data_IF_398383629513
#
_entry.id   IF_398383629513
#
_cell.length_a   1.000
_cell.length_b   1.000
_cell.length_c   1.000
_cell.angle_alpha   90.00
_cell.angle_beta   90.00
_cell.angle_gamma   90.00
#
_symmetry.space_group_name_H-M   'P 1'
#
loop_
_entity.id
_entity.type
_entity.pdbx_description
1 polymer ?
#
# COMPACT_ATOMS: atom_id res chain seq x y z
N UNK A 1 0.39 12.45 -8.73
CA UNK A 1 0.66 10.95 -8.78
C UNK A 1 0.20 10.11 -7.97
N UNK A 2 -0.15 8.87 -7.70
CA UNK A 2 -0.82 8.05 -7.21
C UNK A 2 -0.07 6.93 -6.99
N UNK A 3 0.49 6.05 -5.83
CA UNK A 3 1.08 5.04 -5.66
C UNK A 3 -0.58 4.04 -5.18
N UNK A 4 -0.74 2.61 -5.73
CA UNK A 4 -1.47 1.78 -5.14
C UNK A 4 -1.03 0.26 -4.63
N UNK A 5 -1.10 -0.13 -3.86
CA UNK A 5 -0.53 -1.25 -3.30
C UNK A 5 -1.91 -1.79 -2.73
N UNK A 6 -2.23 -3.21 -3.46
CA UNK A 6 -3.55 -4.19 -3.30
C UNK A 6 -2.87 -5.98 -2.86
N UNK A 7 -3.43 -6.55 -1.74
CA UNK A 7 -3.56 -7.99 -1.80
C UNK A 7 -4.89 -8.00 -2.07
N UNK A 8 -4.81 -9.23 -2.58
CA UNK A 8 -6.10 -10.50 -3.17
C UNK A 8 -5.39 -11.82 -2.64
N UNK A 9 -6.09 -12.48 -1.08
CA UNK A 9 -6.00 -13.19 -1.28
C UNK A 9 -7.39 -14.74 -0.88
N UNK A 10 -6.97 -16.08 -0.92
CA UNK A 10 -8.30 -16.94 -0.66
C UNK A 10 -8.44 -16.92 0.68
N UNK A 11 -7.02 -16.28 2.00
CA UNK A 11 -7.62 -16.53 3.67
C UNK A 11 -8.89 -15.96 3.75
N UNK A 12 -8.91 -15.77 5.28
CA UNK A 12 -9.96 -15.14 5.61
C UNK A 12 -9.79 -13.37 5.87
N UNK A 13 -8.73 -12.96 5.52
CA UNK A 13 -8.50 -11.55 4.82
C UNK A 13 -8.36 -11.77 3.55
N UNK A 14 -9.17 -11.32 2.80
CA UNK A 14 -9.58 -11.09 1.20
C UNK A 14 -8.86 -10.39 0.69
N UNK A 15 -9.05 -9.42 0.96
CA UNK A 15 -8.26 -8.00 0.29
C UNK A 15 -8.13 -6.98 1.40
N UNK A 16 -6.94 -6.40 1.03
CA UNK A 16 -6.01 -5.03 1.52
C UNK A 16 -5.51 -4.34 0.26
N UNK A 17 -6.18 -2.98 0.74
CA UNK A 17 -5.77 -1.91 -0.17
C UNK A 17 -5.52 -0.87 -0.09
N UNK A 18 -4.17 0.13 -0.27
CA UNK A 18 -3.79 1.38 0.31
C UNK A 18 -3.50 2.02 -0.85
N UNK A 19 -3.54 3.25 -0.70
CA UNK A 19 -3.45 4.37 -1.38
C UNK A 19 -3.01 5.54 -0.99
N UNK A 20 -1.55 5.69 -1.89
CA UNK A 20 -1.10 6.98 -1.44
C UNK A 20 -1.05 8.05 -2.72
N UNK A 21 -1.39 9.01 -2.68
CA UNK A 21 -1.44 10.80 -3.29
C UNK A 21 -0.32 11.44 -3.36
N UNK A 22 0.75 11.58 -3.89
CA UNK A 22 0.86 12.74 -3.68
C UNK A 22 0.92 14.25 -3.74
N UNK A 23 1.50 14.89 -2.94
CA UNK A 23 1.58 16.32 -2.63
C UNK A 23 0.63 17.16 -4.19
N UNK A 24 -0.54 18.04 -4.10
CA UNK A 24 -0.98 18.40 -5.27
C UNK A 24 0.15 19.76 -5.21
N UNK A 25 0.74 20.17 -4.28
CA UNK A 25 1.70 21.38 -4.47
C UNK A 25 2.53 21.32 -3.11
N UNK A 26 3.88 21.98 -3.63
CA UNK A 26 5.20 21.51 -3.25
C UNK A 26 4.72 22.18 -1.26
N UNK A 27 5.08 21.55 -0.26
CA UNK A 27 4.71 22.14 1.24
C UNK A 27 3.43 21.42 1.42
N UNK A 28 2.70 21.01 1.00
CA UNK A 28 1.68 19.90 1.30
C UNK A 28 1.70 18.42 1.68
N UNK A 29 0.80 18.48 2.22
CA UNK A 29 0.93 17.13 2.88
C UNK A 29 0.52 15.81 1.53
N UNK A 30 1.26 14.88 2.09
CA UNK A 30 0.52 14.00 1.05
C UNK A 30 -0.78 13.02 1.84
N UNK A 31 -1.63 12.48 0.58
CA UNK A 31 -2.99 11.83 1.54
C UNK A 31 -2.74 10.30 1.02
N UNK A 32 -2.85 9.46 2.56
CA UNK A 32 -2.94 7.94 2.47
C UNK A 32 -4.61 7.23 3.07
N UNK A 33 -4.50 6.54 2.52
CA UNK A 33 -5.91 5.85 2.51
C UNK A 33 -5.70 4.59 2.88
N UNK A 34 -6.62 3.62 3.24
CA UNK A 34 -6.53 1.51 3.66
C UNK A 34 -7.67 1.16 3.59
N UNK A 35 -7.80 -0.14 3.41
CA UNK A 35 -8.98 -0.62 3.59
C UNK A 35 -8.91 -2.29 3.61
N UNK A 36 -9.47 -3.18 4.31
CA UNK A 36 -9.25 -4.61 4.69
C UNK A 36 -10.48 -5.39 4.23
N UNK A 37 -10.88 -6.01 3.54
CA UNK A 37 -11.67 -7.02 3.20
C UNK A 37 -11.25 -8.53 3.93
N UNK A 38 -12.52 -8.76 5.16
CA UNK A 38 -12.10 -9.29 5.78
C UNK A 38 -13.32 -10.44 6.08
N UNK A 39 -13.40 -11.82 6.53
CA UNK A 39 -14.44 -12.65 7.16
C UNK A 39 -13.78 -13.34 8.64
N UNK A 40 -14.71 -12.57 9.75
CA UNK A 40 -14.21 -12.31 10.92
C UNK A 40 -14.59 -13.80 11.81
N UNK A 41 -15.19 -14.64 11.17
CA UNK A 41 -15.11 -16.27 11.46
C UNK A 41 -14.58 -16.90 11.45
N UNK A 42 -13.69 -16.32 10.23
CA UNK A 42 -12.53 -17.29 9.70
C UNK A 42 -10.91 -16.66 10.16
N UNK A 43 -11.18 -15.84 10.37
CA UNK A 43 -9.85 -14.49 11.53
C UNK A 43 -9.22 -15.29 12.27
N UNK A 44 -7.66 -16.07 12.45
CA UNK A 44 -7.14 -16.31 13.20
C UNK A 44 -6.77 -15.35 14.40
N UNK A 45 -7.01 -15.30 15.17
CA UNK A 45 -6.53 -14.06 16.22
C UNK A 45 -5.24 -14.45 16.46
N UNK A 46 -4.97 -15.78 16.71
CA UNK A 46 -3.84 -16.17 17.61
C UNK A 46 -2.13 -15.80 16.53
N UNK A 47 -2.64 -16.17 15.21
CA UNK A 47 -1.68 -16.17 14.39
C UNK A 47 -2.03 -15.07 13.46
N UNK A 48 -1.40 -13.83 13.17
CA UNK A 48 -2.00 -13.18 12.18
C UNK A 48 -2.15 -13.40 10.84
N UNK A 49 -0.69 -14.30 10.64
CA UNK A 49 0.02 -14.51 9.07
C UNK A 49 -0.82 -15.56 8.49
N UNK A 50 -1.79 -16.04 9.47
CA UNK A 50 -2.75 -17.46 9.14
C UNK A 50 -3.89 -17.18 8.22
N UNK A 51 -4.19 -15.27 8.24
CA UNK A 51 -5.15 -14.92 7.76
C UNK A 51 -5.18 -14.70 6.33
N UNK A 52 -3.78 -14.52 5.67
CA UNK A 52 -3.69 -14.41 4.27
C UNK A 52 -3.00 -15.63 3.78
N UNK A 53 -4.19 -16.43 2.83
CA UNK A 53 -3.69 -17.47 2.00
C UNK A 53 -3.10 -17.16 0.09
N UNK A 54 -3.12 -18.29 -0.42
CA UNK A 54 -2.95 -17.60 -1.76
C UNK A 54 -3.78 -16.87 -2.65
N UNK A 55 -2.98 -15.86 -2.91
CA UNK A 55 -3.61 -14.95 -4.08
C UNK A 55 -2.32 -14.42 -4.85
N UNK A 56 -2.49 -12.85 -4.80
CA UNK A 56 -1.14 -11.87 -5.70
C UNK A 56 -1.05 -10.53 -4.66
N UNK A 57 -0.35 -9.93 -4.83
CA UNK A 57 0.45 -8.99 -4.39
C UNK A 57 0.33 -7.91 -5.99
N UNK A 58 0.02 -6.39 -5.71
CA UNK A 58 0.38 -6.05 -6.85
C UNK A 58 0.17 -4.55 -6.71
N UNK A 59 0.84 -3.49 -7.32
CA UNK A 59 1.42 -2.54 -7.09
C UNK A 59 1.23 -1.49 -8.56
N UNK A 60 0.79 -0.52 -8.53
CA UNK A 60 -0.24 0.58 -9.56
C UNK A 60 0.27 1.98 -9.11
N UNK A 61 1.26 2.33 -10.12
CA UNK A 61 1.81 3.92 -9.87
C UNK A 61 0.92 4.70 -11.09
N UNK A 62 0.28 5.59 -10.90
CA UNK A 62 -0.07 6.24 -11.70
C UNK A 62 0.19 7.64 -11.69
N UNK A 63 1.41 8.35 -12.50
CA UNK A 63 2.26 9.39 -12.75
C UNK A 63 1.46 10.90 -13.02
N UNK A 64 0.18 10.38 -13.24
CA UNK A 64 -0.69 11.50 -13.63
C UNK A 64 -0.82 12.02 -15.19
N UNK A 65 -1.43 12.87 -15.89
CA UNK A 65 -1.94 12.82 -16.93
C UNK A 65 -0.70 13.28 -17.73
N UNK A 66 -1.46 12.07 -19.29
CA UNK A 66 -0.39 11.95 -20.41
C UNK A 66 0.51 10.80 -20.03
N UNK A 67 0.70 9.68 -18.83
CA UNK A 67 1.40 8.85 -18.97
C UNK A 67 0.48 7.78 -18.99
N UNK A 68 1.19 6.52 -19.42
CA UNK A 68 0.66 5.05 -19.06
C UNK A 68 0.56 4.82 -17.59
N UNK A 69 -0.72 4.32 -16.49
CA UNK A 69 -0.31 3.62 -15.35
C UNK A 69 0.92 2.59 -15.15
N UNK A 70 1.96 2.46 -15.09
CA UNK A 70 2.26 0.92 -14.01
C UNK A 70 1.60 0.26 -13.38
N UNK A 71 1.75 -1.31 -13.69
CA UNK A 71 1.30 -2.29 -13.25
C UNK A 71 1.92 -3.52 -13.20
N UNK A 72 2.31 -3.59 -11.56
CA UNK A 72 3.11 -5.09 -11.37
C UNK A 72 2.40 -5.85 -10.50
N UNK A 73 2.15 -7.39 -10.77
CA UNK A 73 2.04 -7.97 -9.94
C UNK A 73 2.77 -9.43 -9.76
N UNK A 74 2.68 -9.60 -8.51
CA UNK A 74 3.54 -11.18 -8.13
C UNK A 74 2.32 -11.86 -7.10
N UNK A 75 2.78 -13.24 -7.61
CA UNK A 75 2.30 -14.11 -6.59
C UNK A 75 2.34 -14.20 -5.11
N UNK A 76 1.50 -14.34 -4.35
CA UNK A 76 1.79 -14.20 -2.81
C UNK A 76 2.47 -15.38 -2.58
N UNK A 77 3.64 -15.48 -1.84
CA UNK A 77 4.50 -17.02 -1.67
C UNK A 77 4.70 -16.49 -0.09
N UNK A 78 4.63 -15.73 0.50
CA UNK A 78 4.34 -15.52 1.72
C UNK A 78 3.11 -15.14 2.70
N UNK A 79 3.58 -15.41 4.00
CA UNK A 79 1.75 -14.72 4.65
C UNK A 79 2.32 -13.39 4.87
N UNK A 80 3.53 -12.97 5.08
CA UNK A 80 3.82 -11.48 5.48
C UNK A 80 3.88 -11.29 4.29
N UNK A 81 3.10 -9.59 4.76
CA UNK A 81 3.36 -8.04 3.70
C UNK A 81 4.46 -7.82 3.19
N UNK A 82 5.21 -7.76 3.90
CA UNK A 82 7.05 -7.39 4.17
C UNK A 82 7.44 -8.23 2.71
N UNK A 83 7.34 -9.67 3.34
CA UNK A 83 7.82 -10.43 2.57
C UNK A 83 7.41 -10.66 1.00
N UNK A 84 6.43 -10.62 1.09
CA UNK A 84 5.17 -10.55 -0.66
C UNK A 84 5.92 -8.69 -0.94
N UNK A 85 5.66 -8.31 -0.72
CA UNK A 85 6.26 -6.50 -0.85
C UNK A 85 7.76 -6.79 -1.20
N UNK A 86 8.52 -7.83 -0.57
CA UNK A 86 9.95 -7.60 -0.67
C UNK A 86 10.34 -8.12 -2.40
N UNK A 87 9.76 -9.36 -2.56
CA UNK A 87 9.41 -10.09 -3.46
C UNK A 87 8.83 -9.93 -5.25
N UNK A 88 7.98 -8.50 -4.51
CA UNK A 88 7.59 -8.04 -5.64
C UNK A 88 8.83 -7.29 -6.27
N UNK A 89 9.68 -6.37 -5.23
CA UNK A 89 10.53 -5.59 -5.96
C UNK A 89 11.26 -6.75 -6.67
N UNK A 90 12.15 -7.74 -6.02
CA UNK A 90 12.98 -8.52 -6.30
C UNK A 90 12.72 -9.00 -7.72
N UNK A 91 11.37 -9.42 -7.86
CA UNK A 91 10.87 -10.41 -9.20
C UNK A 91 10.70 -9.04 -10.16
N UNK A 92 9.79 -8.29 -10.06
CA UNK A 92 9.57 -6.83 -11.42
C UNK A 92 10.49 -5.98 -11.47
N UNK A 93 11.10 -5.26 -10.35
CA UNK A 93 11.84 -4.14 -10.40
C UNK A 93 13.28 -4.46 -10.21
N UNK A 94 14.00 -6.09 -10.13
CA UNK A 94 15.49 -6.61 -10.12
C UNK A 94 15.89 -5.62 -9.00
N UNK A 95 15.04 -5.58 -7.99
CA UNK A 95 16.15 -4.67 -6.81
C UNK A 95 16.00 -5.26 -5.54
N UNK A 96 17.20 -6.02 -4.82
CA UNK A 96 16.82 -6.42 -3.37
C UNK A 96 16.56 -5.10 -2.90
N UNK A 97 15.17 -5.38 -2.14
CA UNK A 97 14.50 -4.87 -0.95
C UNK A 97 14.01 -5.57 0.16
N UNK A 98 14.25 -4.90 1.45
CA UNK A 98 13.62 -5.61 2.67
C UNK A 98 12.75 -4.39 3.44
N UNK A 99 12.01 -4.66 3.77
CA UNK A 99 10.94 -4.55 4.91
C UNK A 99 10.75 -4.71 6.32
N UNK A 100 11.14 -3.61 6.82
CA UNK A 100 10.73 -4.07 8.35
C UNK A 100 8.90 -3.44 8.86
N UNK A 101 8.37 -3.80 9.16
CA UNK A 101 6.79 -3.02 9.54
C UNK A 101 6.45 -3.59 10.53
N UNK A 102 6.47 -2.49 11.63
CA UNK A 102 5.68 -2.98 13.42
C UNK A 102 4.27 -1.99 13.38
N UNK A 103 3.24 -2.42 13.93
CA UNK A 103 1.87 -1.51 14.13
C UNK A 103 2.23 -2.11 15.98
N UNK A 104 1.16 -1.19 16.31
CA UNK A 104 0.78 -1.36 17.54
C UNK A 104 0.16 -0.20 18.09
N UNK A 105 -0.42 -0.28 19.51
CA UNK A 105 -1.47 0.91 20.67
C UNK A 105 -0.01 1.71 21.28
N UNK A 106 0.14 2.70 20.76
CA UNK A 106 0.68 3.56 21.55
C UNK A 106 -0.16 4.86 22.31
N UNK A 107 0.51 4.96 23.52
CA UNK A 107 0.45 5.60 24.45
C UNK A 107 1.50 6.40 25.26
N UNK A 108 1.36 7.81 24.88
CA UNK A 108 1.82 9.69 25.48
C UNK A 108 1.30 9.20 27.27
N UNK A 109 2.29 9.82 28.18
CA UNK A 109 1.66 10.32 29.61
C UNK A 109 -0.24 10.94 29.74
N UNK A 110 -0.24 11.49 28.99
CA UNK A 110 -1.49 12.36 28.77
C UNK A 110 -2.45 12.17 27.40
N UNK A 111 -2.30 11.55 26.78
CA UNK A 111 -3.29 11.16 25.51
C UNK A 111 -3.76 9.72 25.65
N UNK A 112 -4.80 9.44 24.89
CA UNK A 112 -5.69 8.37 25.01
C UNK A 112 -4.77 7.56 24.11
N UNK A 113 -5.04 6.23 24.11
CA UNK A 113 -4.17 5.31 23.63
C UNK A 113 -4.63 5.27 21.84
N UNK A 114 -3.39 5.20 21.11
CA UNK A 114 -3.91 5.56 19.59
C UNK A 114 -2.97 4.23 19.03
N UNK A 115 -3.64 3.73 18.00
CA UNK A 115 -2.66 2.85 16.57
C UNK A 115 -1.81 3.82 16.18
N UNK A 116 -0.83 3.16 16.29
CA UNK A 116 0.50 3.47 15.20
C UNK A 116 1.09 2.54 14.44
N UNK A 117 1.90 2.70 13.44
CA UNK A 117 2.18 1.83 12.41
C UNK A 117 3.58 2.88 11.86
N UNK A 118 5.17 1.76 11.79
CA UNK A 118 5.78 2.81 11.49
C UNK A 118 6.56 1.61 10.95
N UNK A 119 7.85 1.98 9.86
CA UNK A 119 8.68 0.72 8.95
C UNK A 119 9.67 1.59 8.13
N UNK A 120 10.57 0.73 8.04
CA UNK A 120 11.53 0.78 7.29
C UNK A 120 11.94 -0.34 5.92
N UNK A 121 12.37 0.64 4.72
CA UNK A 121 12.41 0.07 3.48
C UNK A 121 13.78 0.40 3.03
N UNK A 122 14.65 -1.12 3.39
CA UNK A 122 16.18 -1.21 2.90
C UNK A 122 16.05 -1.49 1.44
N UNK A 123 16.69 -0.92 0.23
CA UNK A 123 16.70 -1.09 -0.96
C UNK A 123 17.97 -1.15 -1.66
N UNK A 124 18.45 -1.82 -2.08
CA UNK A 124 20.24 -1.51 -2.80
C UNK A 124 19.76 -1.39 -4.17
N UNK A 125 20.32 0.21 -4.59
CA UNK A 125 19.93 0.72 -5.70
C UNK A 125 20.98 0.33 -6.59
N UNK A 126 21.07 0.60 -7.75
CA UNK A 126 22.49 0.35 -8.95
C UNK A 126 23.42 1.41 -9.12
N UNK A 127 24.16 1.47 -9.37
CA UNK A 127 25.28 2.52 -9.64
C UNK A 127 25.08 3.55 -10.38
N UNK A 128 25.18 4.74 -10.40
CA UNK A 128 24.33 5.42 -10.79
C UNK A 128 24.68 5.32 -12.25
N UNK A 129 24.22 5.58 -13.48
CA UNK A 129 24.34 5.36 -14.33
C UNK A 129 24.47 3.89 -15.43
N UNK A 130 24.48 2.84 -14.45
CA UNK A 130 23.81 1.30 -14.65
C UNK A 130 22.45 0.87 -14.79
N UNK A 131 22.11 0.61 -16.12
CA UNK A 131 20.43 0.20 -16.49
C UNK A 131 20.80 -1.59 -15.90
N UNK A 132 19.74 -1.91 -15.04
CA UNK A 132 19.38 -2.98 -14.95
C UNK A 132 18.63 -3.80 -16.38
N UNK A 133 19.40 -4.38 -17.10
CA UNK A 133 18.19 -5.41 -18.16
C UNK A 133 17.22 -6.12 -17.26
N UNK A 134 16.04 -5.70 -17.92
CA UNK A 134 14.62 -6.01 -17.57
C UNK A 134 14.66 -7.59 -17.71
N UNK A 135 15.96 -8.60 -18.82
CA UNK A 135 15.55 -10.08 -19.18
C UNK A 135 16.37 -10.76 -18.16
N UNK A 136 16.45 -10.41 -16.82
CA UNK A 136 17.23 -11.06 -15.98
C UNK A 136 17.02 -12.39 -15.89
N UNK A 137 17.60 -13.58 -15.11
CA UNK A 137 17.13 -14.94 -15.22
C UNK A 137 16.24 -14.65 -14.00
N UNK A 138 14.87 -15.38 -14.39
CA UNK A 138 14.11 -15.83 -13.59
C UNK A 138 14.64 -17.00 -12.89
N UNK A 139 14.89 -17.07 -11.18
CA UNK A 139 15.35 -18.18 -10.67
C UNK A 139 14.02 -19.21 -10.48
N UNK A 140 14.46 -20.90 -9.67
CA UNK A 140 13.56 -21.96 -10.10
C UNK A 140 12.39 -20.97 -9.43
N UNK A 141 10.82 -21.17 -9.81
CA UNK A 141 10.14 -20.44 -9.29
C UNK A 141 9.81 -19.39 -8.89
N UNK A 142 10.58 -18.71 -10.06
CA UNK A 142 10.20 -17.21 -10.08
C UNK A 142 10.63 -16.54 -8.74
N UNK A 143 11.33 -16.83 -8.19
CA UNK A 143 11.88 -15.86 -6.85
C UNK A 143 13.43 -16.03 -7.24
N UNK A 144 13.71 -14.44 -7.35
CA UNK A 144 14.78 -13.90 -6.55
C UNK A 144 15.47 -13.85 -5.75
N UNK A 145 16.27 -14.27 -5.61
CA UNK A 145 16.99 -14.24 -4.05
C UNK A 145 17.96 -13.00 -4.34
N UNK A 146 18.81 -12.24 -3.30
CA UNK A 146 19.76 -10.82 -3.54
C UNK A 146 20.74 -11.95 -3.59
N UNK A 147 21.19 -12.69 -3.81
CA UNK A 147 23.10 -13.63 -4.06
C UNK A 147 22.49 -13.27 -5.85
N UNK A 148 21.26 -13.82 -6.21
CA UNK A 148 21.43 -13.82 -8.00
C UNK A 148 20.66 -12.42 -8.69
N UNK A 149 20.89 -11.31 -7.60
CA UNK A 149 20.71 -9.88 -8.29
C UNK A 149 22.09 -9.06 -8.22
N UNK A 150 23.16 -9.83 -6.80
CA UNK A 150 24.11 -8.74 -6.60
C UNK A 150 25.42 -9.82 -6.76
N UNK A 151 26.65 -9.07 -6.55
CA UNK A 151 28.08 -9.81 -6.69
C UNK A 151 28.81 -9.25 -5.68
N UNK A 152 30.00 -9.89 -5.18
CA UNK A 152 31.02 -9.49 -4.40
C UNK A 152 30.49 -8.31 -3.52
N UNK A 153 31.23 -7.17 -3.35
CA UNK A 153 31.33 -6.03 -2.01
C UNK A 153 29.90 -5.56 -2.06
N UNK A 154 29.01 -5.81 -3.00
CA UNK A 154 27.30 -5.21 -3.19
C UNK A 154 26.58 -6.53 -1.98
N UNK A 155 27.22 -7.48 -2.61
CA UNK A 155 26.12 -8.69 -1.60
C UNK A 155 26.28 -8.42 -0.10
N UNK A 156 28.02 -7.56 0.09
CA UNK A 156 28.44 -8.04 1.58
C UNK A 156 27.72 -6.71 2.22
N UNK A 157 27.61 -5.60 1.49
CA UNK A 157 27.33 -4.39 1.75
C UNK A 157 25.88 -4.74 2.40
N UNK A 158 25.11 -5.41 1.55
CA UNK A 158 23.50 -5.84 1.60
C UNK A 158 23.25 -6.32 3.36
N UNK A 159 24.28 -7.50 3.07
CA UNK A 159 24.07 -8.08 4.22
C UNK A 159 24.70 -7.62 5.34
N UNK A 160 25.46 -6.88 5.73
CA UNK A 160 25.51 -5.69 6.33
C UNK A 160 24.69 -4.99 7.43
N UNK A 161 24.14 -4.25 5.80
CA UNK A 161 23.05 -3.07 5.98
C UNK A 161 21.82 -4.28 6.59
N UNK A 162 21.39 -5.39 6.12
CA UNK A 162 20.25 -5.76 6.86
C UNK A 162 20.78 -7.06 7.78
N UNK A 163 22.02 -7.09 8.66
CA UNK A 163 22.26 -7.40 9.92
C UNK A 163 21.92 -5.70 11.11
N UNK A 164 22.28 -4.00 10.17
CA UNK A 164 21.71 -3.19 11.39
C UNK A 164 19.93 -3.72 11.25
N UNK A 165 19.37 -3.57 10.32
CA UNK A 165 18.11 -3.79 10.12
C UNK A 165 17.45 -5.07 11.11
N UNK A 166 18.14 -5.85 11.72
CA UNK A 166 17.79 -6.97 12.38
C UNK A 166 17.31 -6.30 13.97
N UNK A 167 18.46 -5.48 14.37
CA UNK A 167 18.54 -4.84 15.49
C UNK A 167 17.15 -3.78 15.69
N UNK A 168 16.29 -3.50 14.31
CA UNK A 168 15.46 -2.61 14.59
C UNK A 168 14.36 -2.82 15.41
N UNK A 169 13.98 -2.24 16.58
CA UNK A 169 12.69 -2.66 17.94
C UNK A 169 11.23 -1.75 17.48
N UNK A 170 10.54 -2.60 17.79
CA UNK A 170 9.09 -2.10 17.69
C UNK A 170 9.13 -0.89 18.19
N UNK A 171 9.47 -0.16 19.50
CA UNK A 171 9.30 0.79 19.78
C UNK A 171 10.02 1.79 19.26
N UNK A 172 11.14 1.60 18.43
CA UNK A 172 11.68 2.66 17.90
C UNK A 172 10.74 3.02 16.84
N UNK A 173 10.22 1.93 15.85
CA UNK A 173 9.32 2.30 14.70
C UNK A 173 7.75 2.73 15.26
N UNK A 174 7.03 2.78 16.43
CA UNK A 174 6.14 3.05 16.66
C UNK A 174 5.80 3.39 17.98
N UNK A 175 7.15 4.20 18.57
CA UNK A 175 7.37 4.41 19.81
C UNK A 175 6.96 6.28 19.50
N UNK A 176 6.96 7.09 20.35
CA UNK A 176 6.36 8.52 20.62
C UNK A 176 8.28 9.32 20.49
N UNK A 177 9.41 8.56 20.99
CA UNK A 177 10.37 9.10 21.60
C UNK A 177 11.70 8.96 20.73
N UNK A 178 11.74 8.40 19.44
CA UNK A 178 12.48 8.50 18.67
C UNK A 178 11.94 8.60 17.07
N UNK A 179 12.80 10.05 16.99
CA UNK A 179 12.54 10.62 15.30
C UNK A 179 13.34 9.48 14.24
N UNK A 180 12.74 9.83 13.27
CA UNK A 180 12.82 8.24 12.04
C UNK A 180 14.69 8.82 11.96
N UNK A 181 15.19 10.13 11.58
CA UNK A 181 16.58 9.97 11.08
C UNK A 181 17.35 9.74 12.26
N UNK A 182 17.40 10.00 13.86
CA UNK A 182 17.90 9.51 14.93
C UNK A 182 18.01 7.75 14.89
N UNK A 183 16.77 7.04 14.32
CA UNK A 183 17.09 5.46 14.29
C UNK A 183 18.04 5.64 12.66
N UNK A 184 17.84 5.92 11.80
CA UNK A 184 18.87 5.85 10.53
C UNK A 184 19.88 6.41 11.02
N UNK A 185 20.74 7.27 11.69
CA UNK A 185 21.78 7.76 12.07
C UNK A 185 22.50 6.22 13.45
N UNK A 186 21.24 5.95 13.97
CA UNK A 186 21.47 4.82 15.00
C UNK A 186 22.23 3.32 14.16
N UNK A 187 21.54 2.91 12.91
CA UNK A 187 21.68 2.25 12.37
C UNK A 187 23.00 1.89 11.42
N UNK A 188 23.19 3.54 10.48
CA UNK A 188 24.08 3.92 9.54
C UNK A 188 25.57 4.56 9.31
N UNK A 189 25.58 5.30 11.03
CA UNK A 189 26.51 6.10 11.33
C UNK A 189 27.85 6.40 10.91
N UNK A 190 28.46 4.92 10.08
CA UNK A 190 29.42 4.21 9.71
C UNK A 190 29.33 4.41 8.31
N UNK A 191 28.02 3.95 7.86
CA UNK A 191 28.00 4.34 6.26
C UNK A 191 27.81 5.77 5.78
N UNK A 192 27.87 6.67 6.50
CA UNK A 192 27.69 7.83 5.94
C UNK A 192 26.44 8.73 5.64
N UNK A 193 25.12 8.40 6.51
CA UNK A 193 23.92 8.93 6.49
C UNK A 193 23.63 10.43 5.54
N UNK A 194 22.93 10.29 4.79
CA UNK A 194 21.94 11.41 4.13
C UNK A 194 20.65 11.29 4.24
N UNK A 195 19.82 12.32 5.28
CA UNK A 195 18.85 12.24 5.72
C UNK A 195 18.28 13.63 4.40
N UNK A 196 16.65 13.15 3.99
CA UNK A 196 16.25 14.32 3.45
C UNK A 196 14.64 14.91 4.29
N UNK A 197 14.61 15.53 3.79
CA UNK A 197 13.35 16.36 4.52
C UNK A 197 11.95 15.34 4.68
N UNK A 198 11.14 14.78 5.44
CA UNK A 198 10.22 14.58 5.28
C UNK A 198 9.10 14.76 5.16
N UNK A 199 8.74 14.52 4.49
CA UNK A 199 7.14 14.14 3.46
C UNK A 199 5.99 13.98 4.34
N UNK A 200 5.16 15.36 4.88
CA UNK A 200 4.19 15.05 6.05
C UNK A 200 3.06 14.21 5.35
N UNK A 201 2.40 13.42 5.69
CA UNK A 201 1.33 12.54 5.25
C UNK A 201 -0.10 12.74 6.09
N UNK A 202 -0.94 12.74 5.94
CA UNK A 202 -2.46 12.86 6.36
C UNK A 202 -3.61 11.41 6.05
N UNK A 203 -4.37 11.44 6.99
CA UNK A 203 -5.68 10.19 6.21
C UNK A 203 -6.48 11.48 5.04
N UNK A 204 -6.72 10.68 3.47
CA UNK A 204 -7.35 11.52 2.68
C UNK A 204 -7.98 10.71 2.00
N UNK A 205 -9.80 11.01 1.78
CA UNK A 205 -10.03 10.32 0.81
C UNK A 205 -10.68 11.37 -0.18
N UNK A 206 -11.13 11.02 -1.65
CA UNK A 206 -11.32 10.80 -2.87
C UNK A 206 -12.31 10.67 -3.23
N UNK A 207 -13.39 10.25 -2.39
CA UNK A 207 -14.65 9.82 -2.79
C UNK A 207 -15.54 10.88 -2.78
N UNK A 208 -16.56 10.73 -3.65
CA UNK A 208 -17.88 11.86 -4.00
C UNK A 208 -18.77 11.13 -4.77
N UNK A 209 -19.66 12.51 -4.50
CA UNK A 209 -20.98 11.47 -4.89
C UNK A 209 -21.00 11.26 -6.39
N UNK A 210 -20.20 12.31 -7.47
CA UNK A 210 -20.49 12.10 -8.61
C UNK A 210 -19.23 10.33 -9.02
N UNK A 211 -18.31 10.30 -8.10
CA UNK A 211 -17.62 9.55 -8.41
C UNK A 211 -18.53 7.44 -7.93
N UNK A 212 -19.35 7.87 -7.17
CA UNK A 212 -20.56 6.82 -7.08
C UNK A 212 -21.41 7.05 -8.16
N UNK A 213 -22.24 8.12 -8.24
CA UNK A 213 -22.76 7.79 -9.82
C UNK A 213 -22.10 7.50 -11.04
N UNK A 214 -20.53 8.02 -11.52
CA UNK A 214 -19.47 7.45 -12.61
C UNK A 214 -19.74 5.68 -12.14
N UNK A 215 -19.69 5.36 -10.73
CA UNK A 215 -19.35 3.50 -10.60
C UNK A 215 -20.77 2.63 -11.15
N UNK A 216 -21.83 3.68 -10.86
CA UNK A 216 -22.81 3.20 -11.01
C UNK A 216 -23.49 3.41 -12.23
N UNK A 217 -23.03 4.27 -13.35
CA UNK A 217 -22.83 4.49 -14.98
C UNK A 217 -23.46 3.40 -15.58
N UNK A 218 -22.22 2.21 -15.00
CA UNK A 218 -22.88 0.76 -15.71
C UNK A 218 -23.57 -0.30 -15.70
N UNK A 219 -23.87 -0.05 -14.84
CA UNK A 219 -25.59 -0.88 -14.26
C UNK A 219 -26.67 -0.63 -14.91
N UNK A 220 -27.59 -1.53 -15.75
CA UNK A 220 -28.63 -1.19 -16.29
C UNK A 220 -29.76 -0.66 -14.97
N UNK A 221 -31.08 -0.03 -15.96
CA UNK A 221 -31.91 0.32 -14.57
C UNK A 221 -32.45 -1.30 -14.09
N UNK A 222 -32.72 -1.88 -14.69
CA UNK A 222 -33.22 -3.45 -13.70
C UNK A 222 -32.21 -3.66 -12.82
N UNK A 223 -30.79 -3.35 -13.01
CA UNK A 223 -29.79 -3.80 -12.00
C UNK A 223 -29.87 -2.63 -10.86
N UNK A 224 -29.87 -1.58 -11.47
CA UNK A 224 -29.89 -0.20 -10.27
C UNK A 224 -31.37 -0.19 -9.50
N UNK A 225 -32.58 -1.22 -10.27
CA UNK A 225 -33.60 -1.11 -9.02
C UNK A 225 -33.81 -3.22 -8.16
N UNK A 226 -33.03 -3.76 -8.47
CA UNK A 226 -32.31 -4.52 -7.22
C UNK A 226 -31.48 -4.24 -6.61
N UNK A 227 -30.73 -2.89 -6.38
CA UNK A 227 -29.84 -2.40 -5.33
C UNK A 227 -30.63 -1.44 -4.75
N UNK A 228 -32.24 -0.91 -5.30
CA UNK A 228 -32.47 -0.13 -4.62
C UNK A 228 -33.31 -0.54 -3.37
N UNK A 229 -33.42 0.46 -2.03
CA UNK A 229 -33.71 -0.54 -0.68
C UNK A 229 -35.10 -0.12 -0.80
N UNK A 230 -36.01 -0.37 0.30
CA UNK A 230 -37.04 -0.60 0.88
C UNK A 230 -37.71 1.38 1.13
N UNK A 231 -36.68 1.77 1.00
CA UNK A 231 -37.20 3.31 1.12
C UNK A 231 -37.24 4.02 0.21
N UNK A 232 -36.71 2.83 -1.35
CA UNK A 232 -36.98 3.51 -2.61
C UNK A 232 -35.36 4.43 -3.30
N UNK A 233 -34.15 4.16 -2.20
CA UNK A 233 -32.56 4.77 -2.66
C UNK A 233 -31.83 3.33 -2.77
N UNK A 234 -30.95 4.31 -3.68
CA UNK A 234 -29.55 3.99 -3.61
C UNK A 234 -28.63 3.73 -2.28
N UNK A 235 -28.37 2.95 -2.14
CA UNK A 235 -27.31 3.62 -0.79
C UNK A 235 -25.93 2.92 -1.18
N UNK A 236 -24.54 3.87 -1.06
CA UNK A 236 -23.13 3.42 -1.06
C UNK A 236 -22.51 3.94 -0.24
N UNK A 237 -21.74 3.14 0.29
CA UNK A 237 -20.78 3.53 1.42
C UNK A 237 -19.31 3.13 0.96
N UNK A 238 -18.43 4.46 1.20
CA UNK A 238 -17.06 4.52 1.00
C UNK A 238 -16.49 3.00 1.97
N UNK A 239 -15.58 2.34 1.18
CA UNK A 239 -14.77 1.38 1.94
C UNK A 239 -14.01 1.97 2.97
N UNK A 240 -12.93 3.11 2.57
CA UNK A 240 -11.48 3.75 2.41
C UNK A 240 -12.32 4.71 4.38
N UNK A 241 -13.35 5.59 3.85
CA UNK A 241 -13.68 6.57 4.88
C UNK A 241 -14.92 6.04 5.44
N UNK A 242 -16.04 5.39 5.26
CA UNK A 242 -17.16 5.16 5.67
C UNK A 242 -18.05 6.20 5.54
N UNK A 243 -17.64 7.15 4.61
CA UNK A 243 -18.51 8.15 3.62
C UNK A 243 -20.30 7.51 3.34
N UNK A 244 -21.16 7.66 3.86
CA UNK A 244 -22.49 7.10 2.91
C UNK A 244 -23.05 7.87 2.08
N UNK A 245 -23.61 7.82 1.15
CA UNK A 245 -24.01 8.40 -0.24
C UNK A 245 -25.67 7.85 -0.20
N UNK A 246 -26.23 8.79 -0.57
CA UNK A 246 -27.41 7.96 -0.62
C UNK A 246 -28.08 9.02 -2.30
N UNK A 247 -28.30 7.81 -2.82
CA UNK A 247 -28.92 8.35 -4.30
C UNK A 247 -30.43 7.88 -4.93
N UNK A 248 -30.74 8.85 -5.75
CA UNK A 248 -32.00 8.65 -6.17
C UNK A 248 -31.90 7.67 -7.73
N UNK A 249 -32.84 6.29 -7.29
CA UNK A 249 -32.43 5.56 -8.50
C UNK A 249 -33.14 5.46 -9.81
N UNK A 250 -33.49 6.67 -10.14
CA UNK A 250 -33.52 7.80 -11.15
C UNK A 250 -32.63 8.33 -12.15
N UNK A 251 -31.68 9.09 -11.25
CA UNK A 251 -30.54 9.28 -11.79
C UNK A 251 -29.53 8.77 -11.91
N UNK A 252 -29.14 7.82 -11.18
CA UNK A 252 -28.12 6.83 -11.34
C UNK A 252 -28.16 5.48 -12.47
N UNK A 253 -26.80 5.00 -13.08
CA UNK A 253 -27.51 3.62 -14.52
C UNK A 253 -27.10 4.44 -15.37
N UNK A 254 -26.91 3.25 -16.06
CA UNK A 254 -26.25 3.73 -17.93
C UNK A 254 -27.32 4.45 -18.20
N UNK A 255 -28.43 4.13 -18.30
CA UNK A 255 -30.02 5.26 -18.80
C UNK A 255 -30.52 6.47 -17.90
N UNK A 256 -29.25 6.86 -16.83
CA UNK A 256 -29.76 7.94 -16.16
C UNK A 256 -29.58 9.41 -17.20
N UNK A 257 -30.22 10.57 -17.20
CA UNK A 257 -30.08 11.69 -17.50
C UNK A 257 -28.81 12.33 -17.11
N UNK A 258 -28.08 12.52 -18.44
CA UNK A 258 -26.24 13.21 -17.68
C UNK A 258 -26.93 14.99 -17.37
N UNK A 259 -26.50 15.33 -15.81
CA UNK A 259 -27.12 16.06 -15.66
C UNK A 259 -26.15 16.92 -16.37
N UNK A 260 -26.25 18.28 -17.08
CA UNK A 260 -25.10 19.44 -17.77
C UNK A 260 -24.33 19.56 -16.24
N UNK A 261 -22.87 19.36 -16.99
CA UNK A 261 -22.31 20.00 -15.75
C UNK A 261 -22.56 21.36 -15.34
N UNK A 262 -22.57 21.33 -14.25
CA UNK A 262 -22.59 23.00 -13.84
C UNK A 262 -21.81 23.69 -13.60
N UNK A 263 -21.31 24.74 -14.73
CA UNK A 263 -20.08 25.52 -15.00
C UNK A 263 -19.42 25.87 -13.76
#
# INVERSE_FOLDING_TARGET
WKLSLQVQSKGAVRMIATDYFGPSKEGEPAQIRAYASYDEERLDHDVAMNNIGDGYFAVLIDQGDGMKPYQGITGLVSTSLSDAASGYFAQSEQLPTRFVLYHGLSQTDEAAPSWRGGGVMLQQMPPAGEHVPSDGPTGPEGHLAPEDLLGGDALENWSRANFHLDTVEELELIGPSLPPQDLLYRLFHEEGVRVFDAQAVRFGCTCSEDRVRQSLSIYSQKDISKMTTDEGRVTADCQFCGASYDLDPTTVGFDAPNEPNAE
#
